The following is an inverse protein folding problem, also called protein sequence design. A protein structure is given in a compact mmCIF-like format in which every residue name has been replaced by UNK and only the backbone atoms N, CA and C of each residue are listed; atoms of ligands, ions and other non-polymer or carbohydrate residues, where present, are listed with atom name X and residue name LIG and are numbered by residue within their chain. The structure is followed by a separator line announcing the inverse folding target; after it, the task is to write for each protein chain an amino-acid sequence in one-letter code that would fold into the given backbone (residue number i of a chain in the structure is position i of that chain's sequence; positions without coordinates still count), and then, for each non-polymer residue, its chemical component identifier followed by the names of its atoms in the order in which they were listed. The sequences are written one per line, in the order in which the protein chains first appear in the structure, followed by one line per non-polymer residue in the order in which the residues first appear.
data_IF_489180891513
#
_entry.id   IF_489180891513
#
_cell.length_a   1.000
_cell.length_b   1.000
_cell.length_c   1.000
_cell.angle_alpha   90.00
_cell.angle_beta   90.00
_cell.angle_gamma   90.00
#
_symmetry.space_group_name_H-M   'P 1'
#
loop_
_entity.id
_entity.type
_entity.pdbx_description
1 polymer ?
#
# COMPACT_ATOMS: atom_id res chain seq x y z
N UNK A 1 -19.29 5.17 16.54
CA UNK A 1 -17.51 3.98 16.49
C UNK A 1 -16.97 4.64 16.93
N UNK A 2 -15.83 4.96 17.84
CA UNK A 2 -15.10 5.46 17.94
C UNK A 2 -13.69 4.50 17.28
N UNK A 3 -12.51 4.94 16.25
CA UNK A 3 -11.67 4.40 16.07
C UNK A 3 -10.86 4.46 17.07
N UNK A 4 -10.03 3.03 16.85
CA UNK A 4 -9.32 3.14 17.97
C UNK A 4 -8.33 4.07 18.24
N UNK A 5 -7.94 4.38 19.09
CA UNK A 5 -6.58 5.65 19.47
C UNK A 5 -5.60 5.40 18.77
N UNK A 6 -5.20 6.22 17.97
CA UNK A 6 -4.00 5.86 17.02
C UNK A 6 -2.77 5.80 18.29
N UNK A 7 -1.86 4.40 17.89
CA UNK A 7 -0.97 4.58 19.02
C UNK A 7 0.48 5.42 18.27
N UNK A 8 1.51 6.13 19.15
CA UNK A 8 2.34 6.60 18.82
C UNK A 8 2.97 6.20 17.84
N UNK A 9 3.70 6.88 16.92
CA UNK A 9 4.65 6.34 15.98
C UNK A 9 6.01 6.19 16.91
N UNK A 10 6.60 5.02 16.14
CA UNK A 10 7.99 4.62 16.77
C UNK A 10 8.90 5.67 16.85
N UNK A 11 9.78 5.51 17.70
CA UNK A 11 10.84 6.79 17.82
C UNK A 11 12.11 6.15 16.91
N UNK A 12 12.45 5.04 16.31
CA UNK A 12 13.23 5.13 15.94
C UNK A 12 13.32 5.73 14.21
N UNK A 13 14.80 6.64 13.81
CA UNK A 13 15.01 7.51 13.34
C UNK A 13 16.08 6.85 12.07
N UNK A 14 16.56 6.12 12.45
CA UNK A 14 17.71 5.75 11.38
C UNK A 14 17.61 4.46 11.45
N UNK A 15 18.10 3.44 9.93
CA UNK A 15 18.25 2.20 9.94
C UNK A 15 19.10 1.43 10.99
N UNK A 16 20.41 2.15 11.23
CA UNK A 16 21.03 1.24 12.47
C UNK A 16 20.11 1.30 13.68
N UNK A 17 19.26 2.07 13.85
CA UNK A 17 18.36 1.76 15.12
C UNK A 17 17.40 0.84 14.43
N UNK A 18 16.88 1.17 13.28
CA UNK A 18 16.12 -0.24 13.30
C UNK A 18 16.63 -1.49 12.77
N UNK A 19 17.50 -2.17 12.60
CA UNK A 19 18.11 -2.48 12.90
C UNK A 19 18.58 -3.50 13.76
N UNK A 20 19.06 -2.81 14.43
CA UNK A 20 19.37 -2.38 15.96
C UNK A 20 17.93 -3.21 16.91
N UNK A 21 16.72 -2.73 16.50
CA UNK A 21 15.24 -2.87 17.05
C UNK A 21 15.18 -4.31 16.85
N UNK A 22 15.40 -5.68 15.85
CA UNK A 22 15.28 -6.54 15.29
C UNK A 22 14.26 -5.96 14.41
N UNK A 23 13.50 -5.34 13.75
CA UNK A 23 13.08 -5.53 12.71
C UNK A 23 13.15 -5.94 11.51
N UNK A 24 12.24 -6.65 10.96
CA UNK A 24 11.97 -7.90 9.56
C UNK A 24 11.43 -7.40 9.13
N UNK A 25 11.91 -6.99 7.54
CA UNK A 25 10.91 -6.50 6.76
C UNK A 25 10.03 -7.56 6.06
N UNK A 26 8.65 -7.66 6.05
CA UNK A 26 8.09 -8.31 5.30
C UNK A 26 7.47 -8.71 4.16
N UNK A 27 7.14 -9.28 3.11
CA UNK A 27 6.05 -8.26 1.85
C UNK A 27 4.68 -7.98 2.45
N UNK A 28 3.69 -7.23 1.22
CA UNK A 28 2.95 -7.27 2.14
C UNK A 28 1.70 -8.40 2.45
N UNK A 29 1.77 -9.00 1.04
CA UNK A 29 1.09 -10.23 1.04
C UNK A 29 1.14 -10.64 2.50
N UNK A 30 2.62 -11.30 2.87
CA UNK A 30 2.92 -11.75 4.23
C UNK A 30 2.36 -10.96 5.34
N UNK A 31 2.50 -9.97 5.24
CA UNK A 31 1.99 -8.92 6.62
C UNK A 31 0.15 -9.26 6.84
N UNK A 32 -0.24 -9.23 5.62
CA UNK A 32 -1.61 -9.23 5.43
C UNK A 32 -2.04 -10.48 6.30
N UNK A 33 -1.49 -11.63 5.68
CA UNK A 33 -1.79 -13.03 5.85
C UNK A 33 -1.27 -13.26 7.41
N UNK A 34 0.11 -12.58 7.65
CA UNK A 34 0.33 -12.63 9.25
C UNK A 34 -0.21 -12.63 10.19
N UNK A 35 -1.01 -11.10 9.93
CA UNK A 35 -2.08 -10.30 10.88
C UNK A 35 -3.12 -10.86 10.66
N UNK A 36 -3.70 -11.35 10.10
CA UNK A 36 -5.11 -11.91 10.56
C UNK A 36 -5.13 -13.51 10.47
N UNK A 37 -3.94 -14.03 10.63
CA UNK A 37 -3.86 -15.86 10.82
C UNK A 37 -3.75 -15.40 12.72
N UNK A 38 -3.17 -14.28 12.87
CA UNK A 38 -2.69 -13.46 13.99
C UNK A 38 -4.03 -13.27 15.02
N UNK A 39 -4.85 -12.81 14.07
CA UNK A 39 -6.58 -12.14 14.76
C UNK A 39 -7.60 -13.98 14.89
N UNK A 40 -7.06 -14.51 13.75
CA UNK A 40 -8.14 -15.80 13.87
C UNK A 40 -7.77 -16.42 15.20
N UNK A 41 -6.01 -16.53 15.23
CA UNK A 41 -5.80 -17.38 16.56
C UNK A 41 -5.96 -16.94 18.10
N UNK A 42 -6.05 -15.44 18.15
CA UNK A 42 -6.30 -15.19 19.12
C UNK A 42 -8.18 -14.72 19.34
N UNK A 43 -8.80 -15.80 18.60
CA UNK A 43 -10.14 -15.67 18.50
C UNK A 43 -10.65 -13.96 18.79
N UNK A 44 -10.44 -13.16 17.86
CA UNK A 44 -10.73 -11.71 17.48
C UNK A 44 -11.09 -12.02 16.44
N UNK A 45 -12.54 -11.14 15.73
CA UNK A 45 -13.24 -10.85 14.92
C UNK A 45 -12.45 -10.12 14.13
N UNK A 46 -11.75 -10.35 12.60
CA UNK A 46 -10.52 -9.48 12.14
C UNK A 46 -11.68 -8.41 10.65
N UNK A 47 -13.00 -9.05 10.80
CA UNK A 47 -14.27 -7.95 10.02
C UNK A 47 -14.84 -7.57 10.93
N UNK A 48 -14.91 -6.55 12.24
CA UNK A 48 -15.84 -6.06 12.71
C UNK A 48 -16.98 -5.09 12.24
N UNK A 49 -18.07 -5.26 12.28
CA UNK A 49 -19.30 -4.85 11.52
C UNK A 49 -19.65 -5.17 10.29
N UNK A 50 -19.00 -6.31 9.56
CA UNK A 50 -19.35 -7.23 8.71
C UNK A 50 -20.55 -8.04 9.22
N UNK A 51 -21.66 -8.17 8.54
CA UNK A 51 -22.92 -8.99 9.25
C UNK A 51 -23.56 -9.26 7.88
N UNK A 52 -23.84 -10.85 7.66
CA UNK A 52 -24.41 -11.33 6.72
C UNK A 52 -23.19 -11.68 5.58
N UNK A 53 -21.96 -11.30 5.92
CA UNK A 53 -20.84 -12.29 4.97
C UNK A 53 -20.03 -13.39 5.90
N UNK A 54 -20.60 -13.59 6.91
CA UNK A 54 -19.70 -14.73 7.47
C UNK A 54 -19.45 -16.15 6.61
N UNK A 55 -21.05 -16.60 6.07
CA UNK A 55 -21.12 -17.81 5.73
C UNK A 55 -20.60 -18.04 4.38
N UNK A 56 -20.56 -17.00 3.30
CA UNK A 56 -19.91 -16.56 1.95
C UNK A 56 -19.05 -16.18 1.53
N UNK A 57 -18.79 -14.72 1.67
CA UNK A 57 -17.87 -13.68 1.12
C UNK A 57 -16.63 -14.11 2.04
N UNK A 58 -17.02 -13.76 3.44
CA UNK A 58 -15.43 -14.04 4.43
C UNK A 58 -14.49 -15.50 4.48
N UNK A 59 -15.43 -16.31 4.43
CA UNK A 59 -14.34 -17.38 3.94
C UNK A 59 -13.49 -17.53 2.94
N UNK A 60 -14.18 -16.91 1.86
CA UNK A 60 -13.65 -16.68 0.33
C UNK A 60 -12.36 -15.87 0.67
N UNK A 61 -12.67 -14.53 1.22
CA UNK A 61 -11.54 -13.65 1.39
C UNK A 61 -10.52 -14.26 1.84
N UNK A 62 -10.67 -14.56 3.26
CA UNK A 62 -9.52 -15.26 3.82
C UNK A 62 -8.56 -16.33 3.26
N UNK A 63 -9.47 -16.89 2.38
CA UNK A 63 -8.56 -17.80 1.56
C UNK A 63 -7.47 -17.22 0.50
N UNK A 64 -8.03 -15.92 0.07
CA UNK A 64 -7.61 -15.50 -1.02
C UNK A 64 -6.27 -14.69 -0.30
N UNK A 65 -6.59 -13.83 0.97
CA UNK A 65 -5.56 -13.13 1.44
C UNK A 65 -4.89 -14.19 1.88
N UNK A 66 -4.63 -15.76 2.60
CA UNK A 66 -4.15 -16.30 2.88
C UNK A 66 -2.75 -16.97 2.35
N UNK A 67 -3.68 -17.13 0.48
CA UNK A 67 -2.77 -17.89 -0.18
C UNK A 67 -1.97 -16.29 -1.24
N UNK A 68 -2.57 -14.99 -0.59
CA UNK A 68 -1.73 -14.03 -1.25
C UNK A 68 -2.23 -13.80 -2.81
N UNK A 69 -3.52 -13.87 -3.05
CA UNK A 69 -4.17 -13.51 -4.00
C UNK A 69 -4.33 -12.09 -3.90
N UNK A 70 -4.79 -11.40 -5.18
CA UNK A 70 -5.18 -10.36 -5.57
C UNK A 70 -6.71 -10.47 -5.41
N UNK A 71 -8.01 -10.18 -4.96
CA UNK A 71 -9.12 -9.85 -5.14
C UNK A 71 -10.04 -9.15 -6.00
N UNK A 72 -10.77 -9.94 -6.56
CA UNK A 72 -12.12 -8.82 -7.05
C UNK A 72 -13.47 -9.28 -6.25
N UNK A 73 -14.04 -8.63 -5.77
CA UNK A 73 -15.34 -8.29 -5.27
C UNK A 73 -16.42 -8.45 -6.16
N UNK A 74 -17.45 -9.06 -6.68
CA UNK A 74 -18.82 -9.00 -7.53
C UNK A 74 -19.85 -8.93 -7.01
N UNK A 75 -20.61 -7.97 -6.97
CA UNK A 75 -21.98 -8.25 -6.30
C UNK A 75 -22.53 -6.38 -7.29
N UNK A 76 -24.31 -6.23 -6.44
CA UNK A 76 -24.70 -4.87 -6.93
C UNK A 76 -24.17 -3.67 -5.99
N UNK A 77 -24.28 -2.71 -6.38
CA UNK A 77 -23.97 -1.17 -5.56
C UNK A 77 -25.03 -1.67 -4.21
N UNK A 78 -24.36 -1.30 -3.23
CA UNK A 78 -24.81 -0.54 -2.03
C UNK A 78 -24.83 -2.14 -0.95
N UNK A 79 -23.90 -3.24 -1.73
CA UNK A 79 -23.81 -4.32 -1.16
C UNK A 79 -22.37 -4.97 0.26
N UNK A 80 -21.76 -3.27 0.60
CA UNK A 80 -20.92 -3.39 1.66
C UNK A 80 -19.47 -3.26 1.09
N UNK A 81 -19.33 -3.61 -0.22
CA UNK A 81 -18.00 -3.79 -0.83
C UNK A 81 -16.93 -3.12 -0.89
N UNK A 82 -17.33 -1.76 -0.50
CA UNK A 82 -16.37 -0.63 -0.15
C UNK A 82 -15.96 -1.27 1.38
N UNK A 83 -16.84 -0.85 2.43
CA UNK A 83 -16.54 -1.39 3.63
C UNK A 83 -15.69 -2.44 3.88
N UNK A 84 -16.03 -3.81 3.37
CA UNK A 84 -15.16 -4.55 3.33
C UNK A 84 -13.47 -4.72 2.75
N UNK A 85 -13.61 -3.84 1.33
CA UNK A 85 -12.23 -3.13 1.03
C UNK A 85 -11.76 -2.63 2.37
N UNK A 86 -12.11 -1.80 2.82
CA UNK A 86 -11.61 -1.25 3.64
C UNK A 86 -11.32 -1.59 5.57
N UNK A 87 -11.95 -2.54 5.68
CA UNK A 87 -11.83 -3.52 6.49
C UNK A 87 -10.45 -4.26 6.61
N UNK A 88 -9.91 -4.64 5.14
CA UNK A 88 -8.63 -5.32 4.77
C UNK A 88 -7.59 -4.44 5.11
N UNK A 89 -7.76 -3.05 5.03
CA UNK A 89 -6.64 -2.44 5.48
C UNK A 89 -6.53 -2.15 6.81
N UNK A 90 -7.30 -2.84 7.58
CA UNK A 90 -6.87 -2.71 9.14
C UNK A 90 -5.68 -4.27 9.41
N UNK A 91 -5.81 -5.21 8.58
CA UNK A 91 -4.90 -6.23 8.21
C UNK A 91 -3.28 -5.66 7.90
N UNK A 92 -3.14 -4.52 7.57
CA UNK A 92 -1.71 -3.87 7.82
C UNK A 92 -0.98 -3.71 9.16
N UNK A 93 0.09 -4.04 9.20
CA UNK A 93 1.01 -3.50 10.23
C UNK A 93 0.79 -1.79 10.78
N UNK A 94 0.32 -1.43 12.15
CA UNK A 94 -0.25 -0.09 12.42
C UNK A 94 0.73 1.01 11.93
N UNK A 95 1.93 0.84 11.88
CA UNK A 95 2.94 1.43 11.35
C UNK A 95 4.21 0.95 10.63
N UNK A 96 4.89 1.39 9.47
CA UNK A 96 5.41 0.94 8.88
C UNK A 96 7.21 1.98 8.22
N UNK A 97 8.04 1.35 8.47
CA UNK A 97 9.44 2.24 8.74
C UNK A 97 9.85 2.43 6.66
N UNK A 98 9.95 3.25 6.63
CA UNK A 98 10.19 4.17 5.58
C UNK A 98 11.12 5.00 5.20
N UNK A 99 11.80 4.83 3.86
CA UNK A 99 13.23 6.19 4.22
C UNK A 99 12.75 7.38 4.25
N UNK A 100 12.99 8.11 4.78
CA UNK A 100 12.58 8.98 5.20
C UNK A 100 12.47 10.19 3.70
N UNK A 101 11.16 10.68 3.47
CA UNK A 101 11.16 11.37 2.26
C UNK A 101 11.32 11.16 0.67
N UNK A 102 11.12 9.71 1.10
CA UNK A 102 11.10 8.93 -0.37
C UNK A 102 9.22 9.39 -0.63
N UNK A 103 9.26 9.03 -2.12
CA UNK A 103 7.81 9.74 -2.85
C UNK A 103 7.27 8.50 -2.58
N UNK A 104 7.68 7.19 -2.92
CA UNK A 104 7.64 5.91 -2.97
C UNK A 104 6.97 5.46 -1.54
N UNK A 105 7.69 5.75 -0.54
CA UNK A 105 7.33 5.12 1.13
C UNK A 105 8.41 3.95 0.98
N UNK A 106 9.29 3.77 0.58
CA UNK A 106 9.93 2.43 -0.09
C UNK A 106 10.83 2.14 1.54
N UNK A 107 10.95 0.88 1.42
CA UNK A 107 11.45 0.35 3.15
C UNK A 107 12.95 0.56 2.86
N UNK A 108 13.41 1.03 3.94
CA UNK A 108 15.06 1.51 4.37
C UNK A 108 16.03 0.33 3.98
N UNK A 109 15.36 -0.97 3.88
CA UNK A 109 16.06 -2.53 3.67
C UNK A 109 16.23 -2.55 2.11
N UNK A 110 15.36 -1.95 1.30
CA UNK A 110 14.48 -2.36 0.14
C UNK A 110 14.59 -0.93 -0.58
N UNK A 111 15.49 -0.51 -1.16
CA UNK A 111 15.53 0.94 -1.37
C UNK A 111 14.80 0.59 -3.48
N UNK A 112 13.99 0.72 -4.03
CA UNK A 112 13.82 0.80 -5.62
C UNK A 112 14.15 1.69 -5.76
N UNK A 113 13.75 3.48 -6.06
CA UNK A 113 14.46 4.09 -6.48
C UNK A 113 15.73 5.16 -6.99
N UNK A 114 16.46 5.06 -8.02
CA UNK A 114 17.60 5.51 -8.00
C UNK A 114 17.73 6.24 -6.79
N UNK A 115 17.28 7.57 -6.31
CA UNK A 115 17.59 8.34 -5.40
C UNK A 115 17.64 8.32 -4.33
N UNK A 116 16.84 7.06 -4.06
CA UNK A 116 16.69 6.25 -2.58
C UNK A 116 17.94 5.26 -2.67
N UNK A 117 18.17 4.49 -3.71
CA UNK A 117 19.52 3.58 -3.39
C UNK A 117 20.86 4.52 -3.73
N UNK A 118 21.21 5.44 -4.16
CA UNK A 118 22.20 6.28 -4.00
C UNK A 118 22.25 7.43 -2.47
N UNK A 119 21.67 7.18 -1.74
CA UNK A 119 21.12 8.03 -0.32
C UNK A 119 21.72 6.70 0.69
N UNK A 120 20.76 4.97 0.59
CA UNK A 120 21.27 4.13 1.21
C UNK A 120 22.96 3.96 1.22
N UNK A 121 23.45 3.63 -0.32
CA UNK A 121 24.72 3.95 -0.66
C UNK A 121 25.26 5.17 0.04
N UNK A 122 25.34 6.23 0.44
CA UNK A 122 26.27 6.96 0.95
C UNK A 122 25.90 6.95 2.56
N UNK A 123 24.32 7.18 2.98
CA UNK A 123 24.49 7.05 4.72
C UNK A 123 24.30 5.85 5.49
N UNK A 124 24.45 5.02 4.59
CA UNK A 124 24.39 3.69 5.39
C UNK A 124 23.28 3.05 6.88
N UNK A 125 23.62 3.33 7.59
CA UNK A 125 23.18 3.04 9.06
C UNK A 125 22.76 4.45 9.68
N UNK A 126 23.37 5.35 8.83
CA UNK A 126 22.59 7.03 9.43
C UNK A 126 21.47 7.32 8.22
N UNK A 127 21.12 6.36 7.39
CA UNK A 127 19.77 6.71 6.65
C UNK A 127 18.61 7.03 7.27
N UNK A 128 17.93 8.32 7.26
CA UNK A 128 16.63 8.59 8.05
C UNK A 128 15.66 8.17 7.57
N UNK A 129 15.09 7.68 8.63
CA UNK A 129 14.06 6.53 8.62
C UNK A 129 12.67 7.35 9.21
N UNK A 130 11.56 7.63 8.39
CA UNK A 130 10.16 7.73 9.26
C UNK A 130 9.08 6.62 9.01
N UNK A 131 8.34 6.93 9.60
CA UNK A 131 7.10 6.09 10.27
C UNK A 131 5.76 6.39 9.61
N UNK A 132 4.98 5.30 8.55
CA UNK A 132 3.86 5.46 7.76
C UNK A 132 2.88 4.94 8.21
N UNK A 133 2.13 5.81 9.00
CA UNK A 133 0.76 5.19 9.42
C UNK A 133 -0.14 4.09 8.12
N UNK A 134 -0.39 3.06 8.74
CA UNK A 134 -1.60 2.25 7.81
C UNK A 134 -3.09 2.97 7.18
N UNK A 135 -3.30 3.84 7.51
CA UNK A 135 -4.31 4.90 6.67
C UNK A 135 -3.73 5.43 5.44
N UNK A 136 -2.75 5.34 5.75
CA UNK A 136 -1.96 6.11 4.22
C UNK A 136 -1.18 5.28 2.88
N UNK A 137 -1.45 3.53 4.11
CA UNK A 137 -1.10 2.64 3.03
C UNK A 137 -2.61 1.93 2.50
N UNK A 138 -3.64 2.22 2.26
CA UNK A 138 -4.43 2.34 2.05
C UNK A 138 -5.34 2.97 1.25
N UNK A 139 -5.55 3.32 -0.60
CA UNK A 139 -5.53 3.90 -1.16
C UNK A 139 -7.31 3.40 -2.11
N UNK A 140 -7.99 4.46 -1.81
CA UNK A 140 -9.32 4.38 -2.93
C UNK A 140 -9.24 4.96 -4.51
N UNK A 141 -9.41 4.34 -5.50
CA UNK A 141 -9.46 5.15 -6.68
C UNK A 141 -11.26 4.23 -7.31
N UNK A 142 -12.02 5.75 -7.68
CA UNK A 142 -13.18 5.73 -8.34
C UNK A 142 -12.77 5.47 -10.07
N UNK A 143 -12.88 4.22 -10.82
CA UNK A 143 -12.91 4.74 -11.51
C UNK A 143 -13.49 4.69 -12.61
N UNK A 144 -13.25 6.00 -13.57
CA UNK A 144 -14.23 6.71 -14.35
C UNK A 144 -13.55 6.68 -15.64
N UNK A 145 -14.63 6.82 -17.09
CA UNK A 145 -14.39 6.63 -18.73
C UNK A 145 -12.87 7.37 -18.58
N UNK A 146 -12.71 8.31 -17.88
CA UNK A 146 -11.22 9.39 -18.32
C UNK A 146 -10.19 8.98 -17.47
N UNK A 147 -10.30 8.30 -16.66
CA UNK A 147 -9.43 7.57 -15.71
C UNK A 147 -8.15 7.28 -16.86
N UNK A 148 -6.47 7.83 -17.12
CA UNK A 148 -5.49 7.46 -17.99
C UNK A 148 -4.49 6.82 -17.37
N UNK A 149 -3.71 5.78 -17.95
CA UNK A 149 -2.69 5.41 -17.92
C UNK A 149 -1.69 5.85 -16.73
N UNK A 150 -2.06 7.62 -16.76
CA UNK A 150 -0.88 8.67 -16.31
C UNK A 150 -1.37 8.12 -14.95
N UNK A 151 -2.42 8.40 -14.84
CA UNK A 151 -3.43 8.61 -13.13
C UNK A 151 -2.54 7.70 -12.55
N UNK A 152 -2.53 6.15 -13.11
CA UNK A 152 -2.72 4.89 -12.59
C UNK A 152 -0.85 4.58 -12.40
N UNK A 153 -0.06 4.84 -13.49
CA UNK A 153 1.51 4.32 -13.33
C UNK A 153 1.85 5.26 -13.51
N UNK A 154 2.08 6.48 -13.89
CA UNK A 154 2.44 8.07 -13.84
C UNK A 154 3.20 7.90 -16.00
N UNK A 155 3.89 9.66 -15.78
CA UNK A 155 3.96 9.89 -16.68
C UNK A 155 5.13 10.08 -16.66
N UNK A 156 6.08 11.09 -17.71
CA UNK A 156 7.03 11.77 -17.85
C UNK A 156 6.72 13.03 -17.67
N UNK A 157 7.20 13.94 -16.23
CA UNK A 157 6.98 15.07 -16.03
C UNK A 157 7.27 16.14 -16.91
N UNK A 158 6.62 17.06 -17.85
CA UNK A 158 7.59 18.19 -18.51
C UNK A 158 8.08 19.05 -18.27
N UNK A 159 7.81 19.52 -17.00
CA UNK A 159 8.36 20.33 -16.27
C UNK A 159 9.94 20.31 -16.00
N UNK A 160 10.21 19.17 -15.64
CA UNK A 160 11.84 18.37 -15.48
C UNK A 160 12.07 18.37 -17.07
N UNK A 161 11.39 17.87 -18.02
CA UNK A 161 12.49 17.59 -19.33
C UNK A 161 12.48 19.25 -19.83
N UNK A 162 11.59 20.22 -19.33
CA UNK A 162 11.60 21.53 -19.34
C UNK A 162 13.13 22.58 -18.65
N UNK A 163 13.13 21.58 -17.85
CA UNK A 163 14.21 22.25 -16.87
C UNK A 163 15.89 21.58 -17.83
N UNK A 164 15.91 20.64 -18.69
CA UNK A 164 16.81 20.38 -19.68
C UNK A 164 17.38 19.04 -18.80
N UNK A 165 16.80 17.98 -18.37
CA UNK A 165 16.44 16.52 -18.20
C UNK A 165 16.64 15.58 -19.26
N UNK A 166 17.26 14.77 -19.21
CA UNK A 166 16.74 13.46 -20.72
C UNK A 166 15.40 13.09 -19.84
N UNK A 167 14.79 12.49 -21.53
CA UNK A 167 13.33 11.71 -20.88
C UNK A 167 13.77 10.73 -20.43
N UNK A 168 14.90 9.63 -20.86
CA UNK A 168 15.68 9.07 -20.28
C UNK A 168 15.59 8.51 -18.60
N UNK A 169 15.32 10.06 -18.13
CA UNK A 169 16.39 9.98 -16.44
C UNK A 169 14.80 9.57 -16.11
N UNK A 170 15.55 8.87 -14.66
CA UNK A 170 14.40 7.70 -14.09
C UNK A 170 13.96 9.03 -13.00
N UNK A 171 13.94 10.11 -13.04
CA UNK A 171 13.84 11.27 -12.22
C UNK A 171 12.82 12.52 -12.93
N UNK A 172 12.88 11.92 -14.06
CA UNK A 172 11.89 12.42 -14.99
C UNK A 172 10.29 11.86 -14.98
N UNK A 173 10.29 10.56 -13.87
CA UNK A 173 8.71 10.09 -13.67
C UNK A 173 8.45 10.64 -13.22
N UNK A 174 7.02 11.50 -13.21
CA UNK A 174 6.14 11.57 -11.94
C UNK A 174 5.27 10.14 -12.26
N UNK A 175 4.99 9.98 -10.76
CA UNK A 175 4.55 8.25 -10.03
C UNK A 175 3.21 8.88 -10.32
N UNK A 176 2.33 7.51 -11.17
CA UNK A 176 0.92 7.77 -10.56
C UNK A 176 0.47 6.98 -9.39
N UNK A 177 -0.62 6.42 -8.65
CA UNK A 177 -1.28 6.62 -7.89
C UNK A 177 -0.75 4.86 -7.53
N UNK A 178 -0.45 3.99 -8.11
CA UNK A 178 0.15 2.16 -8.05
C UNK A 178 1.23 2.41 -7.43
N UNK A 179 2.77 3.36 -8.11
CA UNK A 179 3.75 3.24 -7.85
C UNK A 179 3.69 3.96 -6.21
N UNK A 180 2.90 4.93 -6.57
CA UNK A 180 2.77 5.73 -4.83
C UNK A 180 2.14 4.71 -3.69
N UNK A 181 1.12 3.84 -4.03
CA UNK A 181 0.56 2.97 -3.20
C UNK A 181 1.92 1.97 -3.01
N UNK A 182 3.10 1.86 -3.42
CA UNK A 182 4.02 0.88 -2.86
C UNK A 182 4.00 0.34 -1.61
N UNK A 183 3.74 -0.67 -1.15
CA UNK A 183 3.76 -1.81 -0.32
C UNK A 183 2.62 -1.74 0.65
N UNK A 184 1.41 -1.06 0.12
CA UNK A 184 0.08 -0.58 0.07
C UNK A 184 -1.39 -1.36 -0.80
N UNK A 185 -1.93 -1.04 -0.16
CA UNK A 185 -3.41 -1.63 -1.14
C UNK A 185 -3.78 -0.90 -1.48
N UNK A 186 -4.61 -0.85 -3.40
CA UNK A 186 -5.12 -0.17 -3.87
C UNK A 186 -6.18 -0.61 -3.92
N UNK A 187 -7.41 -0.17 -3.90
CA UNK A 187 -9.13 -0.48 -4.22
C UNK A 187 -9.66 0.49 -5.45
N UNK A 188 -9.88 -0.47 -6.26
CA UNK A 188 -10.69 0.05 -7.49
C UNK A 188 -11.54 0.05 -7.32
N UNK A 189 -12.78 0.53 -7.44
CA UNK A 189 -14.50 0.72 -7.34
C UNK A 189 -14.63 0.67 -8.53
N UNK A 190 -15.54 0.35 -8.96
CA UNK A 190 -16.31 0.44 -10.38
C UNK A 190 -15.48 -0.03 -11.60
N UNK A 191 -14.77 -0.97 -11.22
CA UNK A 191 -13.73 -1.33 -12.50
C UNK A 191 -14.28 -1.51 -13.81
N UNK A 192 -15.34 -1.86 -14.19
CA UNK A 192 -16.24 -2.19 -15.25
C UNK A 192 -16.14 -0.45 -15.85
N UNK A 193 -15.74 0.27 -15.30
CA UNK A 193 -15.98 1.98 -15.80
C UNK A 193 -14.74 2.32 -16.62
N UNK A 194 -14.02 1.99 -15.81
CA UNK A 194 -12.21 2.26 -16.95
C UNK A 194 -12.37 1.58 -18.18
N UNK A 195 -11.95 2.78 -19.20
CA UNK A 195 -11.51 2.06 -20.53
C UNK A 195 -11.07 1.07 -20.91
N UNK A 196 -11.68 0.05 -22.12
CA UNK A 196 -11.22 -1.41 -21.91
C UNK A 196 -9.23 -1.43 -21.91
N UNK A 197 -8.80 -0.72 -22.75
CA UNK A 197 -7.29 0.01 -23.16
C UNK A 197 -6.75 -0.05 -21.71
N UNK A 198 -7.67 0.32 -20.73
CA UNK A 198 -6.59 0.38 -19.09
C UNK A 198 -7.06 -0.88 -18.46
N UNK A 199 -8.35 -1.66 -18.55
CA UNK A 199 -8.25 -2.71 -18.01
C UNK A 199 -7.15 -3.69 -18.43
N UNK A 200 -6.56 -3.37 -19.49
CA UNK A 200 -5.78 -4.64 -20.05
C UNK A 200 -4.26 -4.07 -20.23
N UNK A 201 -3.39 -2.93 -19.09
CA UNK A 201 -3.08 -2.45 -19.31
C UNK A 201 -2.05 -2.51 -17.54
#
# INVERSE_FOLDING_TARGET
MSEPLQTEAPTIDTVGELRASGHQQKPLRTELRDNLLAELRAGRDPWPGLHGFEATVIPQLERALIAGHDVVLLGERGQGKTRLLRTIGRLLDEWTPVIAGSELGEHPYEPITHESRRRAAELGDALPVSWRHRSERYVEKLATPDTSVADLIGDVDPMKVAEGRSLGDPETIHFGLIPRSHRGIVAINELPDLAERIQVA
#
